data_IF_442443857592
#
_entry.id   IF_442443857592
#
_cell.length_a   1.000
_cell.length_b   1.000
_cell.length_c   1.000
_cell.angle_alpha   90.00
_cell.angle_beta   90.00
_cell.angle_gamma   90.00
#
_symmetry.space_group_name_H-M   'P 1'
#
loop_
_entity.id
_entity.type
_entity.pdbx_description
1 polymer ?
#
# COMPACT_ATOMS: atom_id res chain seq x y z
N UNK A 1 41.75 46.62 4.21
CA UNK A 1 40.13 46.08 4.53
C UNK A 1 39.18 44.96 4.24
N UNK A 2 39.68 44.20 3.29
CA UNK A 2 38.33 43.01 2.80
C UNK A 2 37.71 42.41 3.85
N UNK A 3 36.40 43.04 3.74
CA UNK A 3 35.48 42.28 4.54
C UNK A 3 34.60 40.82 3.50
N UNK A 4 35.06 39.85 4.42
CA UNK A 4 34.50 38.51 3.37
C UNK A 4 33.09 38.37 4.04
N UNK A 5 32.71 38.45 3.08
CA UNK A 5 31.01 38.31 3.55
C UNK A 5 30.47 36.02 3.42
N UNK A 6 30.31 36.11 4.91
CA UNK A 6 29.69 34.31 4.60
C UNK A 6 28.14 34.64 4.66
N UNK A 7 27.83 33.77 3.21
CA UNK A 7 26.31 33.93 2.54
C UNK A 7 26.41 32.21 3.83
N UNK A 8 25.64 32.36 4.70
CA UNK A 8 24.85 31.18 5.09
C UNK A 8 23.73 30.51 4.30
N UNK A 9 24.53 29.33 3.46
CA UNK A 9 22.81 28.33 3.11
C UNK A 9 22.50 27.91 3.96
N UNK A 10 21.34 28.09 4.73
CA UNK A 10 20.29 27.64 5.08
C UNK A 10 19.33 26.40 4.28
N UNK A 11 19.69 25.67 4.24
CA UNK A 11 18.99 24.05 4.09
C UNK A 11 18.56 23.84 4.81
N UNK A 12 17.20 24.24 4.65
CA UNK A 12 15.70 23.95 4.94
C UNK A 12 15.75 22.25 4.23
N UNK A 13 15.64 21.35 5.49
CA UNK A 13 15.15 20.26 5.12
C UNK A 13 13.51 20.74 4.87
N UNK A 14 13.00 20.40 3.50
CA UNK A 14 11.76 20.33 3.51
C UNK A 14 11.22 18.66 3.98
N UNK A 15 11.45 18.40 5.36
CA UNK A 15 10.17 17.39 5.95
C UNK A 15 9.32 17.51 4.90
N UNK A 16 9.23 16.13 4.20
CA UNK A 16 8.03 15.57 3.33
C UNK A 16 6.92 15.34 4.20
N UNK A 17 5.97 15.95 4.15
CA UNK A 17 4.93 15.47 5.45
C UNK A 17 4.60 14.36 4.42
N UNK A 18 4.87 13.67 4.88
CA UNK A 18 3.86 11.84 4.57
C UNK A 18 2.51 11.95 5.60
N UNK A 19 1.54 11.72 4.99
CA UNK A 19 0.19 11.87 5.39
C UNK A 19 0.57 11.17 7.01
N UNK A 20 0.42 11.94 8.13
CA UNK A 20 0.76 11.78 9.62
C UNK A 20 -0.44 10.51 9.53
N UNK A 21 -0.41 9.45 9.29
CA UNK A 21 -0.95 8.40 10.35
C UNK A 21 -0.86 8.25 11.86
N UNK A 22 -1.03 9.18 12.11
CA UNK A 22 -0.74 9.03 13.56
C UNK A 22 -1.47 7.70 14.57
N UNK A 23 -0.61 7.13 15.14
CA UNK A 23 -1.71 6.49 16.12
C UNK A 23 -2.47 6.31 16.72
N UNK A 24 -3.81 5.48 16.25
CA UNK A 24 -5.03 6.10 16.48
C UNK A 24 -5.84 5.85 18.27
N UNK A 25 -6.18 6.99 18.66
CA UNK A 25 -6.02 6.51 20.21
C UNK A 25 -7.79 5.78 20.32
N UNK A 26 -8.33 5.51 19.01
CA UNK A 26 -9.71 4.91 18.72
C UNK A 26 -9.71 3.71 18.26
N UNK A 27 -8.63 2.83 18.54
CA UNK A 27 -8.61 1.33 17.42
C UNK A 27 -9.46 1.17 18.15
N UNK A 28 -10.49 0.18 17.42
CA UNK A 28 -11.85 -1.02 17.88
C UNK A 28 -11.22 -1.97 17.43
N UNK A 29 -10.99 -2.76 18.19
CA UNK A 29 -10.66 -4.93 18.63
C UNK A 29 -12.27 -4.93 18.11
N UNK A 30 -11.87 -6.20 16.39
CA UNK A 30 -13.13 -6.38 15.70
C UNK A 30 -14.00 -7.45 16.59
N UNK A 31 -15.18 -7.37 16.61
CA UNK A 31 -16.05 -8.23 17.15
C UNK A 31 -16.02 -9.93 16.81
N UNK A 32 -15.75 -9.94 15.42
CA UNK A 32 -15.80 -11.19 14.58
C UNK A 32 -14.52 -11.97 15.16
N UNK A 33 -14.83 -13.23 16.14
CA UNK A 33 -14.46 -13.97 16.59
C UNK A 33 -13.08 -14.66 15.46
N UNK A 34 -13.72 -15.02 14.01
CA UNK A 34 -12.66 -15.54 13.13
C UNK A 34 -11.83 -14.25 12.29
N UNK A 35 -11.77 -12.80 12.60
CA UNK A 35 -11.34 -12.10 12.10
C UNK A 35 -10.52 -11.98 13.35
N UNK A 36 -10.85 -11.98 14.90
CA UNK A 36 -9.64 -11.91 16.09
C UNK A 36 -8.70 -13.13 15.73
N UNK A 37 -8.66 -14.67 15.58
CA UNK A 37 -8.11 -15.22 15.35
C UNK A 37 -7.01 -15.32 13.95
N UNK A 38 -7.83 -14.59 13.21
CA UNK A 38 -6.74 -14.34 11.63
C UNK A 38 -5.65 -12.92 12.04
N UNK A 39 -6.45 -11.77 12.97
CA UNK A 39 -5.39 -11.51 13.40
C UNK A 39 -4.10 -11.34 14.34
N UNK A 40 -4.49 -12.25 14.92
CA UNK A 40 -3.80 -13.09 16.21
C UNK A 40 -2.56 -13.87 15.05
N UNK A 41 -2.88 -14.50 14.36
CA UNK A 41 -1.70 -15.08 13.50
C UNK A 41 -0.96 -14.12 12.62
N UNK A 42 -1.13 -13.17 11.81
CA UNK A 42 -1.10 -12.25 11.64
C UNK A 42 -0.23 -11.10 12.75
N UNK A 43 -0.35 -10.95 13.71
CA UNK A 43 0.28 -10.36 14.74
C UNK A 43 1.90 -11.46 14.77
N UNK A 44 1.80 -12.75 14.34
CA UNK A 44 3.14 -13.53 15.05
C UNK A 44 3.65 -13.68 13.87
N UNK A 45 3.40 -13.39 12.82
CA UNK A 45 3.99 -13.50 11.23
C UNK A 45 5.38 -12.03 10.73
N UNK A 46 4.90 -11.14 11.51
CA UNK A 46 5.86 -10.09 11.94
C UNK A 46 6.55 -9.47 10.65
N UNK A 47 6.80 -10.31 9.62
CA UNK A 47 7.30 -9.62 7.99
C UNK A 47 6.40 -9.88 6.96
N UNK A 48 6.46 -9.07 5.98
CA UNK A 48 5.77 -8.79 4.90
C UNK A 48 6.10 -8.12 3.88
N UNK A 49 5.77 -8.29 2.48
CA UNK A 49 5.94 -7.97 1.23
C UNK A 49 5.21 -6.90 0.87
N UNK A 50 5.01 -5.78 0.62
CA UNK A 50 4.06 -4.80 -0.50
C UNK A 50 5.10 -4.74 -2.08
N UNK A 51 4.09 -4.67 -2.74
CA UNK A 51 4.32 -4.71 -4.24
C UNK A 51 3.42 -3.47 -4.93
N UNK A 52 4.28 -2.14 -4.87
CA UNK A 52 3.70 -1.06 -5.71
C UNK A 52 3.91 -1.53 -7.19
N UNK A 53 3.01 -1.78 -8.41
CA UNK A 53 3.31 -1.77 -9.49
C UNK A 53 1.79 -1.56 -10.27
N UNK A 54 2.35 -0.81 -11.31
CA UNK A 54 1.23 -0.83 -12.91
C UNK A 54 2.04 -0.17 -13.96
N UNK A 55 1.43 0.47 -14.59
CA UNK A 55 1.88 1.51 -15.89
C UNK A 55 2.43 2.32 -15.66
N UNK A 56 2.51 3.58 -14.42
CA UNK A 56 3.39 4.08 -13.95
C UNK A 56 5.16 3.91 -13.70
N UNK A 57 5.44 2.51 -13.35
CA UNK A 57 6.47 2.10 -13.48
C UNK A 57 7.38 2.36 -14.65
N UNK A 58 7.10 2.49 -15.89
CA UNK A 58 6.92 2.76 -17.19
C UNK A 58 8.02 4.27 -17.23
N UNK A 59 7.58 5.17 -16.57
CA UNK A 59 7.41 6.89 -16.36
C UNK A 59 8.83 6.41 -14.88
N UNK A 60 8.46 5.87 -14.30
CA UNK A 60 9.61 6.50 -12.85
C UNK A 60 9.03 7.37 -12.17
N UNK A 61 7.56 7.56 -12.41
CA UNK A 61 7.08 8.76 -11.49
C UNK A 61 6.31 7.76 -10.19
N UNK A 62 5.91 8.57 -8.80
CA UNK A 62 5.52 8.56 -7.97
C UNK A 62 4.34 8.00 -8.18
N UNK A 63 4.01 6.33 -8.38
CA UNK A 63 2.96 5.84 -8.65
C UNK A 63 1.56 6.60 -9.64
N UNK A 64 0.10 6.71 -9.00
CA UNK A 64 -0.68 7.84 -9.58
C UNK A 64 -0.69 9.36 -9.29
N UNK A 65 0.39 9.52 -8.54
CA UNK A 65 0.19 10.82 -7.70
C UNK A 65 0.11 12.08 -8.82
N UNK A 66 1.18 11.79 -9.66
CA UNK A 66 1.40 12.49 -10.87
C UNK A 66 0.23 13.26 -12.16
N UNK A 67 -1.07 12.28 -12.12
CA UNK A 67 -2.25 12.47 -11.80
C UNK A 67 -3.01 13.50 -11.44
N UNK A 68 -2.64 13.32 -10.17
CA UNK A 68 -3.31 14.33 -8.85
C UNK A 68 -2.92 15.85 -9.38
N UNK A 69 -3.97 16.89 -9.52
CA UNK A 69 -3.85 18.46 -10.31
C UNK A 69 -2.77 19.04 -9.68
N UNK A 70 -3.65 19.37 -8.13
CA UNK A 70 -2.95 20.42 -7.68
C UNK A 70 -2.32 20.44 -5.66
N UNK A 71 -2.80 19.18 -5.71
CA UNK A 71 -2.99 19.30 -3.92
C UNK A 71 -1.25 18.88 -3.57
N UNK A 72 -0.30 18.13 -4.07
CA UNK A 72 0.89 17.49 -3.75
C UNK A 72 1.98 18.17 -4.59
N UNK A 73 2.80 19.07 -3.75
CA UNK A 73 3.68 19.46 -4.18
C UNK A 73 5.45 19.04 -4.52
N UNK A 74 4.98 17.14 -4.24
CA UNK A 74 5.99 16.47 -4.36
C UNK A 74 5.54 15.49 -5.54
N UNK A 75 4.37 15.85 -6.17
CA UNK A 75 4.00 14.61 -7.56
C UNK A 75 4.24 15.93 -8.60
N UNK A 76 5.59 16.36 -8.66
CA UNK A 76 5.87 17.26 -9.74
C UNK A 76 5.89 15.99 -11.47
N UNK A 77 4.85 16.72 -11.67
CA UNK A 77 5.02 16.30 -13.46
C UNK A 77 5.92 16.39 -14.46
N UNK A 78 6.55 14.99 -14.79
CA UNK A 78 7.91 15.39 -15.73
C UNK A 78 7.46 15.08 -17.41
N UNK A 79 8.95 15.57 -17.98
CA UNK A 79 8.62 14.59 -19.28
C UNK A 79 7.93 15.97 -20.18
N UNK A 80 7.44 15.60 -21.55
CA UNK A 80 6.69 16.18 -22.39
C UNK A 80 5.62 16.89 -22.15
N UNK A 81 4.95 16.28 -21.56
CA UNK A 81 3.90 16.68 -21.44
C UNK A 81 3.45 17.51 -20.23
N UNK A 82 4.07 17.32 -18.95
CA UNK A 82 4.07 17.85 -17.68
C UNK A 82 3.35 20.01 -17.27
N UNK A 83 3.62 20.05 -19.00
CA UNK A 83 2.67 21.27 -18.89
C UNK A 83 1.27 21.89 -19.05
N UNK A 84 1.09 21.01 -19.72
CA UNK A 84 -0.82 20.65 -19.77
C UNK A 84 -1.62 18.89 -19.10
N UNK A 85 -2.18 19.24 -18.08
CA UNK A 85 -2.83 17.85 -17.19
C UNK A 85 -3.70 17.01 -18.03
N UNK A 86 -4.31 18.09 -19.25
CA UNK A 86 -5.68 16.87 -19.95
C UNK A 86 -4.09 15.80 -20.80
N UNK A 87 -3.41 16.72 -21.31
CA UNK A 87 -2.74 15.83 -22.41
C UNK A 87 -1.88 14.71 -21.35
N UNK A 88 -1.54 15.72 -20.34
CA UNK A 88 -0.64 14.55 -19.43
C UNK A 88 -1.00 13.09 -19.14
N UNK A 89 -2.71 13.16 -18.84
CA UNK A 89 -3.73 12.15 -18.43
C UNK A 89 -3.74 11.29 -19.35
N UNK A 90 -4.17 11.77 -20.52
CA UNK A 90 -4.47 11.51 -21.91
C UNK A 90 -2.64 10.14 -22.01
N UNK A 91 -1.64 10.76 -22.22
CA UNK A 91 -0.44 9.91 -22.45
C UNK A 91 -0.27 8.91 -21.21
N UNK A 92 -0.46 9.56 -20.06
CA UNK A 92 -0.57 8.33 -18.66
C UNK A 92 -1.39 7.14 -19.30
N UNK A 93 -2.82 7.44 -19.42
CA UNK A 93 -3.69 6.41 -19.36
C UNK A 93 -3.41 5.27 -20.85
N UNK A 94 -2.61 5.88 -21.86
CA UNK A 94 -1.97 4.98 -22.98
C UNK A 94 -0.90 4.56 -22.72
N UNK A 95 -0.18 4.81 -21.27
CA UNK A 95 0.94 3.89 -21.07
C UNK A 95 -0.03 2.38 -21.06
N UNK A 96 -0.86 1.83 -20.79
CA UNK A 96 -1.69 0.59 -20.92
C UNK A 96 -1.31 -0.25 -22.39
N UNK A 97 -0.85 0.69 -23.29
CA UNK A 97 -0.80 0.16 -24.51
C UNK A 97 0.60 -0.21 -24.87
N UNK A 98 2.10 0.25 -23.92
CA UNK A 98 3.14 -0.40 -24.05
C UNK A 98 3.28 -0.94 -22.86
N UNK A 99 2.59 -1.13 -21.97
CA UNK A 99 2.72 -1.95 -20.75
C UNK A 99 3.25 -3.44 -20.71
N UNK A 100 4.32 -4.00 -20.66
CA UNK A 100 4.53 -4.92 -21.51
C UNK A 100 5.16 -6.21 -20.71
N UNK A 101 5.05 -6.31 -19.32
CA UNK A 101 6.21 -7.16 -18.53
C UNK A 101 6.75 -8.24 -18.77
N UNK A 102 7.37 -8.76 -19.89
CA UNK A 102 7.70 -10.30 -20.35
C UNK A 102 8.91 -10.58 -19.24
N UNK A 103 9.16 -9.87 -18.76
CA UNK A 103 10.01 -10.63 -17.58
C UNK A 103 9.16 -11.17 -16.18
N UNK A 104 7.96 -11.12 -16.51
CA UNK A 104 7.15 -11.15 -15.29
C UNK A 104 7.35 -12.95 -14.40
N UNK A 105 7.68 -12.99 -13.31
CA UNK A 105 8.12 -14.04 -12.89
C UNK A 105 7.95 -14.43 -11.42
N UNK A 106 6.49 -14.38 -10.83
CA UNK A 106 5.64 -14.26 -9.57
C UNK A 106 6.67 -15.49 -8.83
N UNK A 107 6.79 -16.57 -9.34
CA UNK A 107 7.68 -17.49 -8.47
C UNK A 107 8.78 -17.37 -7.32
N UNK A 108 9.13 -16.92 -8.55
CA UNK A 108 10.98 -16.04 -8.51
C UNK A 108 10.74 -15.02 -7.59
N UNK A 109 9.69 -14.06 -7.70
CA UNK A 109 9.36 -12.94 -6.15
C UNK A 109 9.13 -13.92 -5.36
N UNK A 110 8.06 -14.59 -5.11
CA UNK A 110 7.54 -15.78 -3.75
C UNK A 110 8.77 -16.57 -3.45
N UNK A 111 9.77 -16.78 -3.92
CA UNK A 111 10.73 -17.44 -3.67
C UNK A 111 11.98 -16.93 -2.40
N UNK A 112 12.05 -15.65 -3.59
CA UNK A 112 12.78 -14.63 -3.16
C UNK A 112 11.91 -14.05 -1.81
N UNK A 113 11.17 -13.48 -1.63
CA UNK A 113 10.57 -13.44 -0.27
C UNK A 113 10.86 -14.16 1.00
N UNK A 114 10.25 -15.51 0.26
CA UNK A 114 10.04 -16.54 1.44
C UNK A 114 11.64 -16.86 1.84
N UNK A 115 12.54 -16.63 1.18
CA UNK A 115 14.45 -17.17 1.73
C UNK A 115 14.81 -15.85 2.63
N UNK A 116 14.07 -14.35 2.16
CA UNK A 116 14.24 -13.03 2.92
C UNK A 116 13.50 -13.12 4.62
N UNK A 117 12.76 -14.05 4.70
CA UNK A 117 11.71 -14.81 6.06
C UNK A 117 10.62 -14.29 6.11
N UNK A 118 10.04 -13.48 4.81
CA UNK A 118 8.20 -12.80 4.69
C UNK A 118 7.76 -14.16 4.78
N UNK A 119 6.03 -13.74 5.53
CA UNK A 119 5.22 -14.26 5.63
C UNK A 119 4.19 -14.00 5.14
N UNK A 120 4.11 -12.93 4.61
CA UNK A 120 2.84 -12.73 3.82
C UNK A 120 2.99 -11.25 2.89
N UNK A 121 1.71 -11.00 1.53
CA UNK A 121 2.24 -10.01 0.60
C UNK A 121 0.88 -9.53 0.39
N UNK A 122 1.24 -8.19 0.33
CA UNK A 122 0.26 -7.40 0.04
C UNK A 122 0.65 -6.92 -1.69
N UNK A 123 -0.53 -6.90 -2.31
CA UNK A 123 -0.29 -6.78 -3.70
C UNK A 123 -0.88 -5.79 -4.42
N UNK A 124 -0.77 -4.41 -5.21
CA UNK A 124 -1.42 -3.54 -5.48
C UNK A 124 -2.34 -4.13 -6.98
N UNK A 125 -3.27 -4.54 -6.70
CA UNK A 125 -4.16 -5.10 -7.73
C UNK A 125 -4.67 -3.79 -8.23
N UNK A 126 -5.15 -2.41 -7.41
CA UNK A 126 -5.22 -1.58 -8.65
C UNK A 126 -5.01 -0.24 -7.53
N UNK A 127 -4.30 0.81 -8.22
CA UNK A 127 -3.60 1.97 -7.42
C UNK A 127 -5.06 3.13 -7.86
N UNK A 128 -4.63 4.49 -7.38
CA UNK A 128 -5.77 5.17 -8.01
C UNK A 128 -6.21 5.87 -9.28
N UNK A 129 -4.60 5.66 -9.76
CA UNK A 129 -5.25 5.77 -11.62
C UNK A 129 -5.78 4.63 -11.88
N UNK A 130 -6.32 4.39 -11.27
CA UNK A 130 -7.82 2.85 -11.77
C UNK A 130 -7.34 1.44 -13.14
N UNK A 131 -5.88 1.86 -13.17
CA UNK A 131 -5.76 0.25 -13.73
C UNK A 131 -5.51 -0.41 -12.63
N UNK A 132 -6.12 -1.58 -13.96
CA UNK A 132 -6.54 -2.72 -13.11
C UNK A 132 -4.97 -3.60 -13.11
N UNK A 133 -4.62 -4.45 -12.58
CA UNK A 133 -3.64 -5.56 -12.82
C UNK A 133 -4.23 -6.78 -12.30
N UNK A 134 -5.80 -7.01 -12.21
CA UNK A 134 -6.43 -8.10 -12.49
C UNK A 134 -7.46 -8.01 -13.37
N UNK A 135 -8.44 -9.46 -13.63
CA UNK A 135 -9.14 -8.79 -14.63
C UNK A 135 -10.59 -9.24 -14.38
N UNK A 136 -10.88 -7.34 -13.99
CA UNK A 136 -11.99 -6.94 -13.52
C UNK A 136 -13.13 -6.89 -15.09
N UNK A 137 -14.55 -7.35 -14.13
CA UNK A 137 -15.21 -7.01 -15.72
C UNK A 137 -15.94 -5.35 -15.36
N UNK A 138 -15.29 -4.45 -14.68
CA UNK A 138 -15.98 -3.29 -14.25
C UNK A 138 -15.01 -2.24 -15.03
N UNK A 139 -13.82 -2.49 -15.80
CA UNK A 139 -13.35 -1.76 -16.39
C UNK A 139 -12.37 -2.58 -17.53
N UNK A 140 -12.28 -1.90 -18.93
CA UNK A 140 -11.19 -2.31 -19.97
C UNK A 140 -9.96 -1.53 -19.73
N UNK A 141 -9.90 -0.60 -18.57
CA UNK A 141 -8.44 0.06 -18.35
C UNK A 141 -7.61 -1.13 -17.19
N UNK A 142 -7.31 -2.22 -17.93
CA UNK A 142 -6.54 -3.55 -17.14
C UNK A 142 -5.38 -4.02 -17.65
N UNK A 143 -4.79 -4.67 -17.05
CA UNK A 143 -3.80 -5.40 -18.08
C UNK A 143 -4.12 -6.19 -18.54
N UNK A 144 -5.43 -7.20 -18.43
CA UNK A 144 -5.88 -8.20 -19.34
C UNK A 144 -6.88 -7.65 -20.77
N UNK A 145 -7.08 -6.08 -20.57
CA UNK A 145 -7.78 -5.45 -21.56
C UNK A 145 -6.93 -5.55 -22.66
N UNK A 146 -7.92 -5.21 -23.90
CA UNK A 146 -7.91 -5.39 -25.34
C UNK A 146 -6.36 -4.60 -25.99
N UNK A 147 -6.58 -3.40 -25.35
CA UNK A 147 -5.38 -2.17 -25.09
C UNK A 147 -4.17 -3.06 -24.61
N UNK A 148 -3.90 -4.01 -23.87
CA UNK A 148 -2.55 -4.39 -23.65
C UNK A 148 -2.32 -4.90 -24.31
N UNK A 149 -0.57 -4.61 -24.86
CA UNK A 149 0.03 -6.19 -25.50
C UNK A 149 0.28 -6.93 -24.29
N UNK A 150 0.41 -7.30 -22.96
CA UNK A 150 0.37 -8.26 -22.17
C UNK A 150 -0.73 -9.78 -22.13
N UNK A 151 -2.23 -8.81 -22.68
CA UNK A 151 -3.07 -9.30 -22.83
C UNK A 151 -3.69 -11.31 -22.90
N UNK A 152 -2.63 -11.16 -23.88
CA UNK A 152 -2.21 -12.27 -24.35
C UNK A 152 -1.38 -13.37 -23.89
N UNK A 153 -0.80 -13.23 -22.58
CA UNK A 153 0.01 -13.92 -22.24
C UNK A 153 -0.70 -14.71 -20.96
N UNK A 154 -0.30 -16.30 -20.89
CA UNK A 154 -0.76 -16.93 -20.08
C UNK A 154 -0.89 -16.39 -18.41
N UNK A 155 0.62 -15.25 -17.85
CA UNK A 155 0.31 -15.04 -16.91
C UNK A 155 -0.70 -13.47 -16.94
N UNK A 156 -1.05 -13.25 -18.12
CA UNK A 156 -1.91 -11.78 -18.07
C UNK A 156 -2.81 -11.51 -17.02
N UNK A 157 -3.77 -12.41 -16.19
CA UNK A 157 -4.01 -11.65 -14.57
C UNK A 157 -3.14 -12.05 -13.64
N UNK A 158 -2.28 -10.86 -13.46
CA UNK A 158 -1.18 -10.84 -12.49
C UNK A 158 -1.53 -10.88 -11.06
N UNK A 159 -2.16 -10.58 -10.74
CA UNK A 159 -2.82 -10.28 -9.41
C UNK A 159 -3.27 -12.09 -9.18
N UNK A 160 -3.79 -12.63 -10.10
CA UNK A 160 -3.95 -14.12 -9.61
C UNK A 160 -2.69 -14.96 -9.51
N UNK A 161 -1.69 -14.70 -10.57
CA UNK A 161 -0.46 -15.33 -10.84
C UNK A 161 0.74 -14.91 -9.18
N UNK A 162 0.52 -14.05 -9.07
CA UNK A 162 1.25 -13.65 -8.00
C UNK A 162 0.16 -14.03 -6.38
N UNK A 163 -1.05 -14.21 -6.35
CA UNK A 163 -1.80 -14.54 -5.33
C UNK A 163 -1.47 -16.29 -5.05
N UNK A 164 -1.25 -17.01 -6.51
CA UNK A 164 -0.89 -18.58 -6.47
C UNK A 164 0.60 -18.54 -5.95
N UNK A 165 1.31 -17.85 -6.42
CA UNK A 165 2.95 -18.10 -6.59
C UNK A 165 3.39 -17.66 -5.08
N UNK A 166 2.20 -17.00 -4.45
CA UNK A 166 2.94 -16.62 -2.84
C UNK A 166 2.12 -17.74 -1.63
N UNK A 167 1.09 -17.82 -2.39
CA UNK A 167 0.12 -18.93 -1.66
C UNK A 167 1.33 -20.49 -2.05
N UNK A 168 1.26 -20.74 -2.99
CA UNK A 168 2.21 -22.08 -2.91
C UNK A 168 3.47 -21.98 -2.09
N UNK A 169 4.16 -20.90 -1.39
CA UNK A 169 5.31 -20.55 -0.71
C UNK A 169 4.75 -20.27 0.74
N UNK A 170 3.33 -20.62 1.28
CA UNK A 170 2.55 -20.60 2.29
C UNK A 170 2.26 -19.19 2.91
N UNK A 171 2.44 -18.27 2.14
CA UNK A 171 2.13 -17.07 2.39
C UNK A 171 0.74 -16.58 2.58
N UNK A 172 0.02 -15.79 3.84
CA UNK A 172 -0.77 -15.18 3.85
C UNK A 172 -0.97 -14.08 2.43
N UNK A 173 -2.37 -14.23 1.85
CA UNK A 173 -2.22 -12.88 0.88
C UNK A 173 -3.30 -11.88 0.80
N UNK A 174 -2.79 -10.69 0.56
CA UNK A 174 -3.38 -9.60 0.46
C UNK A 174 -3.05 -8.31 -0.61
N UNK A 175 -4.50 -8.35 -0.89
CA UNK A 175 -4.82 -7.51 -2.17
C UNK A 175 -4.76 -5.90 -1.64
N UNK A 176 -4.13 -4.94 -1.76
CA UNK A 176 -4.27 -3.72 -1.82
C UNK A 176 -5.53 -3.29 -2.61
N UNK A 177 -6.17 -2.18 -2.78
CA UNK A 177 -7.26 -2.04 -3.32
C UNK A 177 -7.30 -0.30 -3.34
N UNK A 178 -6.75 0.66 -4.40
CA UNK A 178 -7.17 1.88 -4.07
C UNK A 178 -9.03 2.00 -3.85
N UNK A 179 -9.73 2.82 -3.02
CA UNK A 179 -11.01 3.10 -2.77
C UNK A 179 -11.16 4.26 -4.33
N UNK A 180 -10.34 5.31 -4.00
CA UNK A 180 -10.53 5.97 -5.40
C UNK A 180 -10.09 5.53 -7.05
N UNK A 181 -10.47 6.11 -7.75
CA UNK A 181 -10.74 5.90 -8.93
C UNK A 181 -10.30 7.08 -10.22
N UNK A 182 -9.65 7.67 -10.24
CA UNK A 182 -9.69 8.83 -11.24
C UNK A 182 -9.37 8.16 -12.43
N UNK A 183 -9.61 7.03 -13.23
CA UNK A 183 -9.94 6.63 -14.80
C UNK A 183 -11.44 6.86 -14.82
N UNK A 184 -12.74 6.27 -13.87
CA UNK A 184 -13.90 6.18 -14.25
C UNK A 184 -14.12 7.96 -14.47
N UNK A 185 -15.24 7.88 -14.99
CA UNK A 185 -16.13 8.91 -15.15
C UNK A 185 -16.90 9.33 -13.89
N UNK A 186 -17.46 8.23 -13.09
CA UNK A 186 -17.98 8.10 -11.90
C UNK A 186 -17.51 8.95 -10.93
N UNK A 187 -15.93 8.97 -10.68
CA UNK A 187 -15.32 9.48 -9.40
C UNK A 187 -14.69 10.73 -10.00
N UNK A 188 -13.71 11.07 -11.19
CA UNK A 188 -13.55 12.31 -11.87
C UNK A 188 -14.31 12.22 -13.03
N UNK A 189 -15.54 13.29 -13.21
CA UNK A 189 -16.66 13.04 -13.76
C UNK A 189 -15.82 14.57 -15.33
N UNK A 190 -15.54 14.00 -16.20
CA UNK A 190 -15.03 14.97 -17.23
C UNK A 190 -15.63 16.39 -17.15
N UNK A 191 -17.42 16.39 -16.91
CA UNK A 191 -17.80 17.64 -16.84
C UNK A 191 -17.80 18.90 -15.44
N UNK A 192 -16.44 18.17 -14.61
CA UNK A 192 -16.33 18.54 -13.25
C UNK A 192 -14.61 18.37 -13.41
N UNK A 193 -13.99 19.13 -13.74
CA UNK A 193 -12.28 19.00 -13.90
C UNK A 193 -11.99 18.87 -12.18
N UNK A 194 -10.97 17.61 -12.00
CA UNK A 194 -10.57 17.59 -10.92
C UNK A 194 -9.56 18.76 -10.43
N UNK A 195 -9.73 18.79 -9.22
CA UNK A 195 -8.94 19.95 -8.40
C UNK A 195 -8.25 19.53 -7.53
N UNK A 196 -8.20 17.99 -7.15
CA UNK A 196 -7.44 17.63 -6.11
C UNK A 196 -8.28 15.96 -6.25
N UNK A 197 -7.78 14.67 -5.41
CA UNK A 197 -7.69 13.81 -5.12
C UNK A 197 -8.69 12.98 -4.81
N UNK A 198 -9.45 14.30 -4.23
CA UNK A 198 -11.07 13.50 -4.36
C UNK A 198 -12.02 13.35 -5.37
N UNK A 199 -13.29 13.28 -4.96
CA UNK A 199 -14.58 13.07 -6.34
C UNK A 199 -14.29 14.81 -6.96
N UNK A 200 -14.75 14.38 -8.40
CA UNK A 200 -14.64 16.08 -8.96
C UNK A 200 -16.42 16.53 -9.07
N UNK A 201 -17.18 16.06 -8.17
CA UNK A 201 -18.23 16.38 -8.23
C UNK A 201 -18.80 16.86 -6.68
N UNK A 202 -20.19 17.01 -6.31
CA UNK A 202 -21.36 16.96 -5.51
C UNK A 202 -21.83 15.62 -5.34
N UNK A 203 -21.82 14.25 -4.70
CA UNK A 203 -22.08 13.24 -4.45
C UNK A 203 -23.91 13.70 -4.08
N UNK A 204 -24.14 15.12 -3.17
CA UNK A 204 -25.63 15.06 -2.83
C UNK A 204 -26.23 15.80 -4.12
N UNK A 205 -25.35 16.46 -4.85
CA UNK A 205 -26.20 16.41 -6.35
C UNK A 205 -26.18 16.20 -7.36
N UNK A 206 -25.60 14.61 -7.41
CA UNK A 206 -25.50 13.89 -8.11
C UNK A 206 -25.56 12.18 -8.02
N UNK A 207 -26.79 12.10 -7.24
CA UNK A 207 -26.51 10.99 -6.32
C UNK A 207 -26.29 9.79 -7.03
N UNK A 208 -26.91 9.28 -8.34
CA UNK A 208 -27.10 8.25 -9.15
C UNK A 208 -25.57 8.16 -9.81
N UNK A 209 -24.46 9.28 -10.14
CA UNK A 209 -23.44 9.21 -10.31
C UNK A 209 -22.66 8.29 -9.04
N UNK A 210 -22.89 9.38 -7.55
CA UNK A 210 -22.16 8.34 -6.62
C UNK A 210 -22.33 6.64 -6.20
N UNK A 211 -24.07 6.04 -6.48
CA UNK A 211 -24.41 5.15 -6.51
C UNK A 211 -23.37 4.03 -7.58
N UNK A 212 -23.19 4.73 -8.70
CA UNK A 212 -22.76 3.66 -9.65
C UNK A 212 -21.16 3.85 -8.79
N UNK A 213 -20.83 4.61 -8.54
CA UNK A 213 -19.32 3.99 -8.49
C UNK A 213 -19.27 3.03 -7.02
N UNK A 214 -20.72 3.30 -6.18
CA UNK A 214 -20.19 2.35 -5.27
C UNK A 214 -20.66 0.85 -5.69
N UNK A 215 -21.85 1.02 -6.75
CA UNK A 215 -21.32 -0.01 -7.27
C UNK A 215 -20.22 -1.18 -8.05
N UNK A 216 -19.46 -0.14 -8.88
CA UNK A 216 -18.56 -0.30 -9.71
C UNK A 216 -17.16 -0.79 -8.42
N UNK A 217 -17.04 0.22 -7.32
CA UNK A 217 -16.35 -0.31 -6.30
C UNK A 217 -16.51 -1.48 -5.86
N UNK A 218 -17.62 -1.75 -5.53
CA UNK A 218 -18.59 -3.19 -4.76
C UNK A 218 -18.17 -4.31 -5.40
N UNK A 219 -18.23 -4.57 -7.16
CA UNK A 219 -18.22 -5.72 -8.05
C UNK A 219 -16.74 -6.09 -8.01
N UNK A 220 -15.65 -4.66 -8.03
CA UNK A 220 -14.21 -5.02 -8.21
C UNK A 220 -14.01 -5.64 -6.84
N UNK A 221 -14.59 -5.18 -5.91
CA UNK A 221 -13.79 -5.99 -4.29
C UNK A 221 -14.36 -7.17 -4.12
N UNK A 222 -15.48 -7.68 -4.76
CA UNK A 222 -16.40 -9.12 -4.94
C UNK A 222 -15.65 -9.84 -6.09
N UNK A 223 -15.22 -9.48 -7.03
CA UNK A 223 -14.14 -10.23 -7.45
C UNK A 223 -13.10 -10.58 -7.23
N UNK A 224 -12.48 -9.80 -6.72
CA UNK A 224 -11.12 -10.00 -6.13
C UNK A 224 -11.24 -11.10 -5.04
N UNK A 225 -12.58 -11.18 -3.93
CA UNK A 225 -12.74 -12.04 -2.93
C UNK A 225 -13.46 -13.44 -3.16
N UNK A 226 -13.81 -13.36 -4.65
CA UNK A 226 -14.39 -14.39 -5.02
C UNK A 226 -13.56 -14.99 -5.95
N UNK A 227 -12.63 -15.26 -6.91
CA UNK A 227 -12.15 -15.35 -8.19
C UNK A 227 -10.99 -15.57 -8.06
N UNK A 228 -10.52 -15.16 -6.77
CA UNK A 228 -8.95 -15.14 -6.49
C UNK A 228 -8.51 -16.23 -5.79
N UNK A 229 -8.86 -17.06 -5.13
CA UNK A 229 -9.02 -18.14 -4.39
C UNK A 229 -8.92 -17.34 -2.61
N UNK A 230 -8.13 -18.21 -1.75
CA UNK A 230 -8.11 -17.36 -0.66
C UNK A 230 -7.40 -16.30 -0.41
N UNK A 231 -7.72 -14.58 -0.03
CA UNK A 231 -7.22 -13.76 0.16
C UNK A 231 -7.19 -13.71 1.70
N UNK A 232 -6.59 -13.04 2.33
CA UNK A 232 -6.09 -13.35 4.11
C UNK A 232 -6.13 -11.68 4.28
N UNK A 233 -6.32 -10.56 3.61
CA UNK A 233 -6.12 -9.57 3.81
C UNK A 233 -6.87 -8.76 2.66
N UNK A 234 -8.09 -7.63 3.20
CA UNK A 234 -8.03 -6.28 2.19
C UNK A 234 -7.82 -5.08 2.39
N UNK A 235 -6.76 -4.71 1.49
CA UNK A 235 -5.91 -3.65 1.80
C UNK A 235 -6.63 -2.31 1.47
N UNK A 236 -7.20 -1.26 2.10
CA UNK A 236 -7.51 -0.12 1.29
C UNK A 236 -6.96 0.88 1.66
N UNK A 237 -6.94 1.56 0.65
CA UNK A 237 -6.14 2.89 0.17
C UNK A 237 -7.13 4.26 0.04
N UNK A 238 -6.50 5.19 -0.07
CA UNK A 238 -7.87 6.20 0.10
C UNK A 238 -8.44 6.38 1.18
N UNK A 239 -7.53 7.13 1.77
CA UNK A 239 -8.62 7.86 3.59
C UNK A 239 -9.61 8.64 3.11
N UNK A 240 -9.30 9.55 2.15
CA UNK A 240 -10.07 10.20 2.14
C UNK A 240 -11.77 9.91 1.19
N UNK A 241 -12.00 8.91 0.55
CA UNK A 241 -12.80 8.64 0.73
C UNK A 241 -13.67 7.45 1.50
N UNK A 242 -14.44 8.47 2.23
CA UNK A 242 -15.05 8.19 3.76
C UNK A 242 -16.52 8.67 3.69
N UNK A 243 -17.32 8.31 4.97
CA UNK A 243 -18.09 8.92 5.55
C UNK A 243 -17.98 10.56 5.77
N UNK A 244 -18.61 11.42 5.58
CA UNK A 244 -18.33 12.93 5.95
C UNK A 244 -17.89 13.39 7.65
N UNK A 245 -18.98 11.84 8.05
CA UNK A 245 -18.97 12.49 9.49
C UNK A 245 -17.70 11.36 10.30
N UNK A 246 -16.75 10.90 9.70
CA UNK A 246 -15.86 10.72 9.62
C UNK A 246 -14.43 11.90 9.76
N UNK A 247 -14.85 12.79 9.15
CA UNK A 247 -13.63 13.48 8.66
C UNK A 247 -13.10 14.43 9.53
N UNK A 248 -11.76 14.28 9.99
CA UNK A 248 -11.07 15.06 11.27
C UNK A 248 -10.49 16.29 10.84
N UNK A 249 -11.25 17.79 11.01
CA UNK A 249 -10.89 18.97 10.30
C UNK A 249 -9.16 19.12 10.94
N UNK A 250 -9.14 18.94 12.35
CA UNK A 250 -7.64 18.88 12.82
C UNK A 250 -6.47 18.32 11.89
N UNK A 251 -6.74 17.03 11.39
CA UNK A 251 -6.04 16.73 10.19
C UNK A 251 -5.95 17.66 9.27
N UNK A 252 -4.41 17.84 8.58
CA UNK A 252 -4.36 18.74 7.88
C UNK A 252 -5.30 18.32 6.24
N UNK A 253 -4.52 17.37 5.74
CA UNK A 253 -5.45 16.75 4.57
C UNK A 253 -6.51 16.31 4.36
N UNK A 254 -6.91 16.18 5.68
CA UNK A 254 -8.44 15.80 5.72
C UNK A 254 -9.48 16.97 5.43
N UNK A 255 -9.38 18.49 5.49
CA UNK A 255 -9.49 19.72 5.17
C UNK A 255 -10.29 19.84 3.98
N UNK A 256 -9.34 19.06 2.84
CA UNK A 256 -10.05 19.38 1.28
C UNK A 256 -10.80 18.25 1.25
N UNK A 257 -11.63 17.33 1.94
CA UNK A 257 -13.09 16.66 2.11
C UNK A 257 -13.82 17.63 2.15
N UNK A 258 -14.23 17.57 1.04
CA UNK A 258 -16.07 18.33 1.16
C UNK A 258 -16.95 18.04 1.07
N UNK A 259 -16.74 16.73 0.38
CA UNK A 259 -17.98 16.22 0.46
C UNK A 259 -18.31 14.65 0.88
N UNK A 260 -19.49 14.34 1.45
CA UNK A 260 -19.69 12.87 1.63
C UNK A 260 -19.10 11.62 0.68
N UNK A 261 -18.15 10.93 0.67
CA UNK A 261 -17.36 10.20 -0.34
C UNK A 261 -17.31 8.20 0.65
N UNK A 262 -19.06 8.21 1.61
CA UNK A 262 -19.40 7.54 1.78
C UNK A 262 -19.47 5.87 0.63
N UNK A 263 -18.95 4.69 0.71
CA UNK A 263 -19.55 3.66 -0.07
C UNK A 263 -19.74 2.43 0.57
N UNK A 264 -20.10 3.20 1.90
CA UNK A 264 -21.08 1.53 2.15
C UNK A 264 -19.65 0.47 3.22
N UNK A 265 -18.71 0.93 3.78
CA UNK A 265 -17.55 -0.22 4.05
C UNK A 265 -18.45 -1.38 4.69
N UNK A 266 -19.42 -1.07 5.27
CA UNK A 266 -20.19 -1.96 5.92
C UNK A 266 -20.61 -3.16 4.95
N UNK A 267 -21.17 -2.77 4.17
CA UNK A 267 -21.79 -3.78 2.74
C UNK A 267 -20.76 -4.50 2.09
N UNK A 268 -19.55 -3.67 2.12
CA UNK A 268 -18.04 -4.46 1.61
C UNK A 268 -17.47 -5.15 2.10
N UNK A 269 -17.81 -5.00 3.75
CA UNK A 269 -16.87 -5.75 4.74
C UNK A 269 -17.71 -6.84 4.69
N UNK A 270 -18.87 -7.39 4.89
CA UNK A 270 -20.00 -7.91 4.70
C UNK A 270 -19.60 -9.11 3.74
N UNK A 271 -19.83 -8.49 2.61
CA UNK A 271 -19.74 -9.14 1.39
C UNK A 271 -18.39 -9.79 1.25
N UNK A 272 -17.49 -9.20 1.49
CA UNK A 272 -16.14 -10.09 1.34
C UNK A 272 -15.67 -11.32 2.58
N UNK A 273 -16.17 -10.81 3.53
CA UNK A 273 -16.34 -11.81 4.67
C UNK A 273 -17.14 -13.05 4.43
N UNK A 274 -18.25 -12.87 3.51
CA UNK A 274 -18.92 -13.80 3.07
C UNK A 274 -17.90 -14.54 1.81
N UNK A 275 -17.26 -14.43 1.33
CA UNK A 275 -16.30 -15.05 0.60
C UNK A 275 -15.14 -15.40 1.06
N UNK A 276 -14.24 -14.79 2.23
CA UNK A 276 -13.62 -14.70 2.81
C UNK A 276 -13.54 -14.79 4.53
N UNK A 277 -13.98 -15.99 5.21
CA UNK A 277 -14.15 -15.88 6.50
C UNK A 277 -12.91 -15.06 6.98
N UNK A 278 -13.16 -14.72 8.21
CA UNK A 278 -11.94 -14.00 8.95
C UNK A 278 -11.28 -13.31 8.12
N UNK A 279 -11.92 -12.64 7.03
CA UNK A 279 -10.81 -11.53 6.47
C UNK A 279 -10.21 -10.76 7.38
N UNK A 280 -8.90 -10.16 7.00
CA UNK A 280 -8.60 -8.53 7.35
C UNK A 280 -9.19 -7.32 6.76
N UNK A 281 -9.83 -6.80 7.30
CA UNK A 281 -10.25 -5.44 6.79
C UNK A 281 -9.41 -3.92 6.86
N UNK A 282 -8.46 -3.67 6.10
CA UNK A 282 -7.84 -2.40 7.00
C UNK A 282 -7.79 -1.30 5.91
N UNK A 283 -8.94 -0.50 6.20
CA UNK A 283 -9.65 0.75 6.24
C UNK A 283 -8.42 1.86 6.66
N UNK A 284 -7.50 2.53 5.94
CA UNK A 284 -6.09 2.77 6.05
C UNK A 284 -7.27 4.25 6.75
N UNK A 285 -6.67 4.70 7.42
CA UNK A 285 -6.77 5.94 8.59
C UNK A 285 -8.33 6.51 8.62
N UNK A 286 -8.99 5.95 8.52
CA UNK A 286 -10.52 5.34 8.41
C UNK A 286 -10.83 4.63 9.94
N UNK A 287 -11.09 5.10 10.82
CA UNK A 287 -10.69 4.37 12.53
C UNK A 287 -12.12 3.70 12.37
N UNK A 288 -12.04 2.71 12.95
CA UNK A 288 -13.15 2.21 13.16
C UNK A 288 -13.42 0.59 13.01
N UNK A 289 -14.33 0.12 12.79
CA UNK A 289 -14.54 -1.54 12.93
C UNK A 289 -13.99 -1.96 11.73
N UNK A 290 -13.71 -1.38 10.54
CA UNK A 290 -13.13 -1.66 9.50
C UNK A 290 -11.24 -1.16 9.30
N UNK A 291 -10.80 -0.68 10.50
CA UNK A 291 -9.27 -0.74 10.36
C UNK A 291 -8.85 -1.57 11.67
N UNK A 292 -8.72 -3.16 10.99
CA UNK A 292 -8.44 -3.92 11.89
C UNK A 292 -7.16 -3.79 12.77
N UNK A 293 -6.45 -3.69 11.94
CA UNK A 293 -5.24 -3.05 12.17
C UNK A 293 -4.36 -1.68 12.14
N UNK A 294 -3.87 -0.70 12.50
CA UNK A 294 -3.50 0.90 12.31
C UNK A 294 -2.21 0.64 11.00
N UNK A 295 -2.06 1.34 10.42
CA UNK A 295 -1.18 1.49 8.96
C UNK A 295 -0.28 2.80 9.25
N UNK A 296 1.01 3.30 9.96
CA UNK A 296 1.63 4.49 10.27
C UNK A 296 1.95 4.11 8.87
N UNK A 297 2.73 4.91 7.89
CA UNK A 297 3.03 4.83 6.60
C UNK A 297 4.76 5.70 6.94
N UNK A 298 5.57 4.96 6.06
CA UNK A 298 7.20 5.52 6.46
C UNK A 298 7.53 5.91 8.20
N UNK A 299 6.60 5.07 9.11
CA UNK A 299 7.33 5.70 10.03
C UNK A 299 6.83 4.54 11.37
N UNK A 300 7.89 4.76 12.45
CA UNK A 300 7.97 3.67 13.36
C UNK A 300 7.20 4.42 14.90
N UNK A 301 6.36 4.13 15.62
CA UNK A 301 5.55 4.87 16.79
C UNK A 301 6.94 5.27 17.53
N UNK A 302 7.07 6.19 18.32
CA UNK A 302 7.55 6.32 19.53
C UNK A 302 8.24 5.26 20.65
N UNK A 303 6.80 4.60 20.57
CA UNK A 303 6.73 3.60 22.22
C UNK A 303 5.91 2.58 21.66
N UNK A 304 5.70 1.62 22.40
CA UNK A 304 4.95 0.70 22.04
C UNK A 304 3.00 0.86 22.17
N UNK A 305 2.25 0.33 21.56
CA UNK A 305 1.22 0.41 20.87
C UNK A 305 0.60 -0.77 21.52
N UNK A 306 -0.17 -0.90 22.09
CA UNK A 306 -1.44 -2.17 23.21
C UNK A 306 -2.32 -2.64 22.02
N UNK A 307 -2.32 -2.23 20.69
CA UNK A 307 -3.12 -2.81 19.31
C UNK A 307 -2.14 -3.01 18.68
N UNK A 308 -2.75 -3.81 17.24
CA UNK A 308 -2.32 -4.40 16.19
C UNK A 308 -1.85 -3.03 15.02
N UNK A 309 -0.47 -3.01 14.83
CA UNK A 309 0.04 -2.05 13.79
C UNK A 309 0.76 -2.67 13.06
N UNK A 310 1.21 -2.12 11.63
CA UNK A 310 1.89 -2.52 10.67
C UNK A 310 2.64 -1.03 10.30
N UNK A 311 3.85 -1.18 10.21
CA UNK A 311 4.58 -0.08 9.34
C UNK A 311 4.77 -0.83 8.14
N UNK A 312 4.08 -0.22 6.83
CA UNK A 312 4.79 -0.07 5.61
C UNK A 312 5.79 1.10 5.09
N UNK A 313 6.29 0.50 4.75
CA UNK A 313 7.45 0.90 4.55
C UNK A 313 8.52 0.35 2.82
N UNK A 314 9.10 1.49 1.96
CA UNK A 314 9.47 1.61 1.17
C UNK A 314 11.13 0.75 1.21
N UNK A 315 11.60 -0.33 0.50
CA UNK A 315 12.69 -0.53 0.17
C UNK A 315 13.94 0.65 -0.72
N UNK A 316 13.24 1.43 -1.01
CA UNK A 316 14.11 2.52 -1.66
C UNK A 316 13.29 3.94 -1.41
N UNK A 317 13.69 4.63 -1.96
CA UNK A 317 12.45 6.06 -2.07
C UNK A 317 11.13 5.95 -2.32
N UNK A 318 11.04 5.08 -3.51
CA UNK A 318 9.49 5.71 -3.97
C UNK A 318 9.09 4.51 -3.62
N UNK A 319 7.58 4.45 -3.58
CA UNK A 319 6.35 2.71 -3.45
C UNK A 319 6.78 2.41 -5.26
N UNK A 320 7.10 2.90 -6.37
CA UNK A 320 6.86 2.40 -7.39
C UNK A 320 8.30 2.29 -8.02
N UNK A 321 8.56 1.80 -8.79
CA UNK A 321 9.89 1.25 -9.73
C UNK A 321 10.00 2.93 -9.64
N UNK A 322 11.62 3.04 -9.64
CA UNK A 322 12.30 4.61 -10.01
C UNK A 322 13.51 3.96 -10.18
N UNK A 323 13.98 4.47 -11.59
CA UNK A 323 15.56 4.08 -12.38
C UNK A 323 16.58 4.86 -11.38
N UNK A 324 16.99 4.01 -10.90
CA UNK A 324 18.70 4.24 -10.09
C UNK A 324 18.21 4.53 -8.50
N UNK A 325 16.90 3.86 -8.27
CA UNK A 325 16.85 4.48 -6.75
C UNK A 325 17.48 3.63 -5.72
N UNK A 326 17.68 4.68 -4.83
CA UNK A 326 18.71 4.31 -3.34
C UNK A 326 18.31 3.43 -2.91
N UNK A 327 18.57 2.27 -2.66
CA UNK A 327 17.51 1.44 -1.23
C UNK A 327 18.57 1.42 -0.35
N UNK A 328 17.80 1.23 0.46
CA UNK A 328 18.36 1.10 1.98
C UNK A 328 19.22 -0.19 2.45
N UNK A 329 19.69 0.43 2.93
CA UNK A 329 20.96 -1.28 3.36
C UNK A 329 20.11 -2.36 3.98
N UNK A 330 20.40 -3.46 3.77
CA UNK A 330 19.85 -4.67 4.77
C UNK A 330 19.78 -4.28 6.13
N UNK A 331 20.78 -3.65 6.93
CA UNK A 331 21.29 -3.61 7.99
C UNK A 331 20.22 -2.55 8.67
N UNK A 332 19.84 -1.51 7.82
CA UNK A 332 18.60 -0.70 7.75
C UNK A 332 17.46 -0.99 8.10
N UNK A 333 16.78 -1.80 7.31
CA UNK A 333 15.74 -2.90 7.12
C UNK A 333 15.83 -3.64 7.96
N UNK A 334 16.55 -4.53 8.74
CA UNK A 334 16.95 -5.18 9.97
C UNK A 334 16.88 -4.53 10.76
N UNK A 335 16.95 -3.32 11.29
CA UNK A 335 16.83 -2.68 12.78
C UNK A 335 15.32 -2.32 12.27
N UNK A 336 15.50 -1.74 11.34
CA UNK A 336 13.97 -1.38 11.23
C UNK A 336 12.64 -2.51 11.96
N UNK A 337 12.70 -3.42 11.27
CA UNK A 337 12.40 -5.15 11.44
C UNK A 337 12.48 -5.02 13.23
N UNK A 338 13.88 -4.85 13.44
CA UNK A 338 13.87 -5.18 15.22
C UNK A 338 12.90 -4.34 16.02
N UNK A 339 13.00 -2.88 15.55
CA UNK A 339 12.62 -1.80 16.50
C UNK A 339 10.69 -2.06 16.14
N UNK A 340 10.42 -2.37 14.80
CA UNK A 340 8.93 -2.46 15.20
C UNK A 340 8.69 -3.66 15.43
N UNK A 341 8.80 -4.98 15.59
CA UNK A 341 8.82 -5.98 16.53
C UNK A 341 8.44 -5.66 17.94
N UNK A 342 9.63 -4.92 18.37
CA UNK A 342 9.46 -4.43 19.95
C UNK A 342 8.79 -3.69 20.36
N UNK A 343 7.93 -3.45 19.43
CA UNK A 343 6.59 -2.26 19.71
C UNK A 343 5.70 -2.90 19.23
N UNK A 344 5.68 -4.25 19.71
CA UNK A 344 4.41 -4.70 18.96
C UNK A 344 4.06 -4.81 17.42
N UNK A 345 4.05 -4.19 16.61
CA UNK A 345 4.01 -4.12 15.24
C UNK A 345 4.42 -5.20 14.12
N UNK A 346 4.06 -4.98 13.08
CA UNK A 346 4.79 -5.75 11.85
C UNK A 346 5.81 -5.18 10.53
N UNK A 347 6.10 -4.98 10.36
CA UNK A 347 7.05 -4.64 8.54
C UNK A 347 6.07 -5.22 7.62
N UNK A 348 5.65 -3.92 6.72
CA UNK A 348 5.46 -4.24 5.61
C UNK A 348 6.61 -3.79 4.32
N UNK A 349 7.59 -4.29 3.99
CA UNK A 349 8.52 -3.70 3.23
C UNK A 349 8.16 -4.23 1.65
N UNK A 350 7.94 -2.42 1.29
CA UNK A 350 7.56 -2.48 -0.33
C UNK A 350 9.18 -2.41 -1.30
N UNK A 351 8.92 -3.36 -2.10
CA UNK A 351 9.63 -3.40 -3.59
C UNK A 351 8.67 -2.52 -4.74
N UNK A 352 9.38 -1.98 -5.36
CA UNK A 352 8.23 -1.81 -6.79
C UNK A 352 8.83 -2.31 -7.90
N UNK A 353 8.35 -3.25 -8.88
CA UNK A 353 8.72 -3.94 -9.79
C UNK A 353 9.29 -3.30 -11.16
N UNK A 354 10.08 -3.19 -11.51
CA UNK A 354 10.69 -2.60 -13.18
C UNK A 354 8.98 -2.77 -13.78
N UNK A 355 9.19 -1.79 -15.50
CA UNK A 355 8.35 -2.31 -16.61
C UNK A 355 8.38 -3.25 -16.59
N UNK A 356 8.94 -3.52 -17.30
CA UNK A 356 9.98 -4.89 -17.84
C UNK A 356 9.07 -6.55 -17.06
N UNK A 357 8.70 -6.19 -15.62
CA UNK A 357 8.32 -7.24 -14.78
C UNK A 357 9.86 -7.53 -14.15
N UNK A 358 10.13 -7.37 -13.90
CA UNK A 358 11.98 -7.73 -12.91
C UNK A 358 11.84 -7.00 -11.92
N UNK A 359 12.62 -7.29 -10.37
CA UNK A 359 13.24 -6.51 -9.86
C UNK A 359 14.62 -6.06 -9.85
N UNK A 360 14.54 -5.20 -9.30
CA UNK A 360 15.84 -4.55 -9.60
C UNK A 360 16.72 -5.44 -8.96
N UNK A 361 18.54 -5.52 -9.64
CA UNK A 361 19.22 -6.60 -8.63
C UNK A 361 19.51 -6.47 -6.81
N UNK A 362 19.29 -4.83 -6.97
CA UNK A 362 19.75 -4.54 -5.77
C UNK A 362 18.39 -4.86 -4.25
N UNK A 363 17.74 -5.29 -4.99
CA UNK A 363 16.04 -5.41 -3.77
C UNK A 363 16.83 -6.89 -3.82
N UNK A 364 16.84 -8.07 -4.87
CA UNK A 364 17.16 -9.38 -4.08
C UNK A 364 18.47 -9.60 -3.70
N UNK A 365 19.89 -8.43 -3.89
CA UNK A 365 21.20 -8.60 -2.64
C UNK A 365 20.46 -8.27 -1.42
N UNK A 366 19.44 -7.25 -1.24
CA UNK A 366 19.15 -6.75 0.33
C UNK A 366 18.32 -7.68 0.99
N UNK A 367 17.36 -8.40 -0.08
CA UNK A 367 16.51 -9.72 0.69
C UNK A 367 17.41 -10.94 1.07
N UNK A 368 18.56 -11.58 -0.01
CA UNK A 368 19.68 -12.27 0.53
C UNK A 368 20.11 -12.10 2.03
N UNK A 369 20.58 -10.87 2.01
CA UNK A 369 21.61 -10.64 3.33
C UNK A 369 20.00 -10.60 4.27
N UNK A 370 18.99 -9.81 4.11
CA UNK A 370 17.82 -9.93 5.39
C UNK A 370 17.89 -11.43 5.69
N UNK A 371 17.77 -12.09 4.59
CA UNK A 371 17.00 -14.09 5.02
C UNK A 371 18.26 -14.66 5.44
N UNK A 372 19.72 -14.32 5.28
CA UNK A 372 20.53 -14.73 6.06
C UNK A 372 20.82 -14.48 7.66
N UNK A 373 20.29 -12.97 7.86
CA UNK A 373 20.13 -12.98 9.43
C UNK A 373 18.79 -13.04 9.71
N UNK A 374 18.03 -13.70 9.29
CA UNK A 374 16.01 -14.22 9.86
C UNK A 374 16.97 -15.46 9.68
N UNK A 375 17.70 -16.73 8.90
CA UNK A 375 17.53 -17.74 9.25
C UNK A 375 18.62 -18.01 10.84
N UNK A 376 19.27 -17.18 11.59
CA UNK A 376 19.93 -16.79 12.58
C UNK A 376 19.15 -16.60 13.86
N UNK A 377 18.50 -15.34 13.30
CA UNK A 377 17.88 -14.44 14.67
C UNK A 377 15.81 -14.56 14.24
N UNK A 378 15.50 -15.17 13.39
CA UNK A 378 13.86 -15.09 13.36
C UNK A 378 13.53 -15.70 14.35
N UNK A 379 13.85 -16.45 15.08
CA UNK A 379 13.56 -17.22 16.73
C UNK A 379 13.07 -15.40 17.29
N UNK A 380 13.84 -14.82 17.44
CA UNK A 380 13.59 -13.60 18.00
C UNK A 380 12.80 -12.59 17.70
N UNK A 381 12.21 -13.13 16.51
CA UNK A 381 11.41 -11.49 15.58
C UNK A 381 9.86 -12.90 15.04
N UNK A 382 10.02 -13.90 15.24
CA UNK A 382 8.56 -14.98 14.58
C UNK A 382 7.71 -15.08 16.19
N UNK A 383 6.25 -15.01 16.45
CA UNK A 383 5.79 -15.64 17.42
C UNK A 383 6.59 -14.50 18.75
N UNK A 384 7.39 -13.80 18.56
CA UNK A 384 7.92 -12.59 19.71
C UNK A 384 6.62 -12.08 20.05
N UNK A 385 6.67 -11.34 21.31
CA UNK A 385 6.07 -10.43 22.08
C UNK A 385 7.18 -9.36 22.10
N UNK A 386 6.23 -7.95 22.05
CA UNK A 386 6.46 -6.86 22.96
C UNK A 386 6.34 -6.72 24.31
N UNK A 387 6.75 -5.94 24.74
CA UNK A 387 6.79 -6.15 26.33
C UNK A 387 6.91 -4.43 26.74
N UNK A 388 5.82 -4.07 27.28
CA UNK A 388 5.60 -2.52 27.51
C UNK A 388 6.91 -2.01 28.64
N UNK A 389 6.76 -3.05 29.39
CA UNK A 389 7.96 -3.03 30.78
C UNK A 389 9.48 -3.22 30.39
N UNK A 390 9.83 -3.29 28.84
CA UNK A 390 10.82 -3.67 28.45
C UNK A 390 11.39 -2.70 27.54
N UNK A 391 11.13 -1.18 27.75
CA UNK A 391 11.72 0.01 26.88
C UNK A 391 12.78 -0.42 26.68
N UNK A 392 12.98 -0.06 24.65
CA UNK A 392 14.44 0.03 24.34
C UNK A 392 15.19 1.24 25.14
N UNK A 393 16.41 1.18 24.90
CA UNK A 393 17.63 2.05 25.42
C UNK A 393 18.84 1.74 25.11
N UNK A 394 18.58 3.17 23.99
CA UNK A 394 19.03 3.51 23.35
C UNK A 394 19.65 3.04 21.95
N UNK A 395 20.62 1.66 21.72
CA UNK A 395 20.44 0.89 20.80
C UNK A 395 20.04 -0.12 20.79
N UNK A 396 19.62 -0.67 22.37
CA UNK A 396 19.08 -1.89 22.22
C UNK A 396 16.99 -2.17 22.47
N UNK A 397 17.02 -2.88 21.85
CA UNK A 397 14.93 -3.17 21.94
C UNK A 397 15.57 -4.51 22.43
N UNK A 398 14.36 -4.72 22.49
CA UNK A 398 13.68 -6.03 23.39
C UNK A 398 12.72 -7.03 22.84
N UNK A 399 12.52 -8.37 23.05
CA UNK A 399 11.33 -8.75 22.53
C UNK A 399 11.44 -10.33 23.50
N UNK A 400 10.13 -11.00 23.52
CA UNK A 400 9.92 -11.73 24.56
C UNK A 400 9.57 -12.85 23.83
N UNK A 401 9.64 -14.18 24.42
CA UNK A 401 9.34 -15.62 23.76
C UNK A 401 9.45 -16.12 25.09
N UNK A 402 8.51 -16.94 25.34
CA UNK A 402 8.18 -17.63 26.63
C UNK A 402 8.64 -17.07 27.59
N UNK A 403 10.05 -18.00 28.54
CA UNK A 403 10.92 -17.61 29.06
C UNK A 403 12.37 -16.60 28.66
N UNK A 404 12.70 -16.43 27.36
CA UNK A 404 13.53 -15.78 27.22
C UNK A 404 13.21 -14.53 26.26
N UNK A 405 14.53 -13.24 27.03
CA UNK A 405 14.41 -12.03 26.36
C UNK A 405 15.32 -12.01 25.27
N UNK A 406 14.79 -11.10 24.27
CA UNK A 406 16.06 -11.68 23.42
C UNK A 406 16.45 -9.67 23.37
N UNK A 407 17.76 -9.37 22.46
CA UNK A 407 18.17 -7.75 22.74
C UNK A 407 19.10 -7.84 21.72
#
# INVERSE_FOLDING_TARGET
>A
MKKLLFVFFAFMFLSVNAQEHTASLKYTLPADKLVQAKLSQWGKIKFGLLMHWGTYSQWGVVESWSLCPEDEGWTVRKGPYAMDWYTYKQAYENLQTTFNPVKFNPEKWALAAKNAGMKYVVFTTKHHDGFNMFDTKQSDYKITGTKSPFANNPKANVAKEIFNAFRDQGFMTGAYFSKPDWNTPDYWWKYFPPKDRNVSYDPKKYPEKWESFKKFTYNQIEELMSDYGKIDILWLDGGWVRPFSSVDTSVEWQRTIKHNQDIDMGNIARMARTHQPGLLVVDRTVHGEYENYVTPEQQVPATYLPYPWESCMTLGNSWSYVPNDEYKSSRKVIHLLTEIVSKNGNLLLNIGPAPDGEWDPNAYARLEDIGKWMQVNGEAIYDAEADASLPGQGKWVFTKKQDCIYA
#
